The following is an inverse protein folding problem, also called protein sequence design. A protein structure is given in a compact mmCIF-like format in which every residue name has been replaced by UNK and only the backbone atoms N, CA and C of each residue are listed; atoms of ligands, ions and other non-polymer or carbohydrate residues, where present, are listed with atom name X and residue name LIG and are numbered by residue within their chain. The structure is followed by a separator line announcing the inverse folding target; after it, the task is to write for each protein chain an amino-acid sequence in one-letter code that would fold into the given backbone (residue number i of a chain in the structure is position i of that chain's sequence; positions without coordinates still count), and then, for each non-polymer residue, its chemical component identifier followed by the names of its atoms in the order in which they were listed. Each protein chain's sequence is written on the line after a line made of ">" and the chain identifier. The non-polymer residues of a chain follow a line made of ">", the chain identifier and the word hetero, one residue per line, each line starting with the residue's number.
data_IF_009012996458
#
_entry.id   IF_009012996458
#
_cell.length_a   1.000
_cell.length_b   1.000
_cell.length_c   1.000
_cell.angle_alpha   90.00
_cell.angle_beta   90.00
_cell.angle_gamma   90.00
#
_symmetry.space_group_name_H-M   'P 1'
#
loop_
_entity.id
_entity.type
_entity.pdbx_description
1 polymer ?
#
# COMPACT_ATOMS: atom_id res chain seq x y z
N UNK A 1 28.13 -9.62 -11.50
CA UNK A 1 27.60 -9.62 -12.69
C UNK A 1 26.60 -11.09 -12.72
N UNK A 2 27.53 -11.77 -11.99
CA UNK A 2 27.50 -13.57 -12.25
C UNK A 2 26.27 -13.83 -11.14
N UNK A 3 26.20 -13.32 -9.97
CA UNK A 3 24.99 -13.37 -9.28
C UNK A 3 24.11 -13.29 -9.56
N UNK A 4 24.04 -12.01 -10.34
CA UNK A 4 22.39 -11.53 -10.75
C UNK A 4 21.78 -12.12 -11.71
N UNK A 5 23.17 -12.93 -12.84
CA UNK A 5 22.60 -13.56 -13.76
C UNK A 5 21.70 -15.25 -13.39
N UNK A 6 22.73 -15.80 -12.48
CA UNK A 6 22.39 -16.35 -11.67
C UNK A 6 20.59 -16.82 -10.60
N UNK A 7 20.57 -15.57 -10.34
CA UNK A 7 19.17 -14.70 -9.88
C UNK A 7 18.36 -15.22 -11.17
N UNK A 8 18.62 -15.01 -11.69
CA UNK A 8 17.38 -14.86 -13.36
C UNK A 8 17.00 -15.68 -13.41
N UNK A 9 18.06 -16.70 -13.85
CA UNK A 9 18.21 -18.16 -14.28
C UNK A 9 17.37 -19.11 -13.81
N UNK A 10 17.87 -19.02 -12.16
CA UNK A 10 16.86 -19.71 -11.16
C UNK A 10 15.37 -19.06 -10.59
N UNK A 11 14.86 -18.10 -11.44
CA UNK A 11 13.89 -17.64 -11.19
C UNK A 11 13.56 -17.80 -9.69
N UNK A 12 14.86 -16.65 -8.98
CA UNK A 12 14.73 -16.11 -7.52
C UNK A 12 13.91 -15.45 -7.26
N UNK A 13 13.09 -15.39 -6.01
CA UNK A 13 11.83 -14.78 -5.10
C UNK A 13 12.95 -13.37 -5.12
N UNK A 14 12.18 -12.45 -4.64
CA UNK A 14 13.26 -11.18 -3.83
C UNK A 14 13.80 -11.30 -2.47
N UNK A 15 14.18 -10.71 -2.01
CA UNK A 15 14.19 -10.68 -0.85
C UNK A 15 13.20 -9.79 0.13
N UNK A 16 12.63 -9.34 -0.36
CA UNK A 16 10.94 -9.13 -0.14
C UNK A 16 9.88 -10.21 -0.17
N UNK A 17 9.90 -10.91 -1.01
CA UNK A 17 9.42 -12.21 -0.85
C UNK A 17 9.92 -12.98 -0.01
N UNK A 18 10.92 -13.04 0.29
CA UNK A 18 11.63 -13.78 1.37
C UNK A 18 11.08 -13.55 2.92
N UNK A 19 10.91 -11.88 2.88
CA UNK A 19 10.89 -11.87 4.21
C UNK A 19 9.23 -11.64 4.58
N UNK A 20 8.39 -11.76 3.63
CA UNK A 20 7.18 -11.76 3.38
C UNK A 20 6.55 -13.22 3.77
N UNK A 21 6.86 -14.40 3.10
CA UNK A 21 6.88 -15.89 2.83
C UNK A 21 7.45 -16.20 4.05
N UNK A 22 8.83 -16.12 4.31
CA UNK A 22 9.82 -16.77 4.74
C UNK A 22 10.37 -16.57 6.58
N UNK A 23 10.10 -15.84 6.76
CA UNK A 23 10.49 -14.51 8.21
C UNK A 23 9.79 -13.70 8.12
N UNK A 24 8.32 -13.51 8.57
CA UNK A 24 7.77 -12.56 8.52
C UNK A 24 7.88 -11.95 9.56
N UNK A 25 8.00 -11.70 10.73
CA UNK A 25 8.26 -11.23 11.94
C UNK A 25 9.74 -10.34 11.68
N UNK A 26 10.82 -11.08 10.94
CA UNK A 26 11.61 -9.77 10.94
C UNK A 26 10.95 -8.87 9.66
N UNK A 27 9.99 -9.13 9.20
CA UNK A 27 9.05 -8.00 8.30
C UNK A 27 9.56 -6.31 9.22
N UNK A 28 9.83 -5.04 8.51
CA UNK A 28 9.98 -4.10 9.38
C UNK A 28 8.74 -3.72 9.85
N UNK A 29 9.27 -3.73 11.21
CA UNK A 29 8.09 -3.03 12.10
C UNK A 29 7.80 -1.83 12.22
N UNK A 30 8.86 -1.23 11.60
CA UNK A 30 8.74 0.05 12.16
C UNK A 30 7.63 1.01 11.93
N UNK A 31 7.57 2.22 12.89
CA UNK A 31 6.24 2.71 13.34
C UNK A 31 6.03 3.72 11.79
N UNK A 32 5.29 3.10 10.53
CA UNK A 32 5.37 3.78 9.53
C UNK A 32 4.41 5.02 9.39
N UNK A 33 4.27 5.86 9.38
CA UNK A 33 2.95 6.77 9.42
C UNK A 33 1.77 5.85 8.39
N UNK A 34 0.81 6.01 9.23
CA UNK A 34 -0.16 5.25 9.18
C UNK A 34 -1.61 6.43 7.94
N UNK A 35 -1.35 5.62 6.16
CA UNK A 35 -1.67 7.21 5.36
C UNK A 35 -3.10 6.41 5.50
N UNK A 36 -4.05 7.45 5.23
CA UNK A 36 -5.67 7.53 5.17
C UNK A 36 -6.05 9.02 4.38
N UNK A 37 -7.32 8.45 3.96
CA UNK A 37 -8.45 9.59 3.31
C UNK A 37 -8.30 8.86 1.66
N UNK A 38 -8.14 9.94 0.49
CA UNK A 38 -8.36 9.43 -0.75
C UNK A 38 -7.17 9.29 -1.00
N UNK A 39 -7.11 8.03 -2.14
CA UNK A 39 -5.37 7.49 -2.83
C UNK A 39 -5.89 8.20 -4.05
N UNK A 40 -5.17 9.23 -3.77
CA UNK A 40 -4.80 10.32 -5.38
C UNK A 40 -3.70 9.46 -6.34
N UNK A 41 -4.11 9.46 -7.60
CA UNK A 41 -3.29 9.47 -8.72
C UNK A 41 -2.69 10.67 -9.29
N UNK A 42 -1.55 10.78 -8.60
CA UNK A 42 -0.96 12.38 -9.24
C UNK A 42 -0.42 13.00 -10.44
N UNK A 43 -0.58 11.83 -11.24
CA UNK A 43 -0.22 11.98 -12.48
C UNK A 43 -1.34 12.20 -12.81
N UNK A 44 -2.80 12.10 -13.03
CA UNK A 44 -4.11 11.85 -13.81
C UNK A 44 -4.84 12.56 -12.91
N UNK A 45 -4.77 13.07 -11.51
CA UNK A 45 -5.28 14.09 -11.01
C UNK A 45 -7.13 13.32 -10.26
N UNK A 46 -7.08 12.54 -10.27
CA UNK A 46 -8.16 11.02 -9.83
C UNK A 46 -7.79 10.50 -8.92
N UNK A 47 -9.03 9.46 -8.19
CA UNK A 47 -8.69 9.25 -7.01
C UNK A 47 -9.16 7.57 -7.50
N UNK A 48 -8.34 6.50 -6.15
CA UNK A 48 -8.81 5.30 -6.24
C UNK A 48 -10.09 5.25 -5.69
N UNK A 49 -11.18 4.29 -6.53
CA UNK A 49 -12.74 4.03 -5.91
C UNK A 49 -13.45 2.71 -6.88
N UNK A 50 -14.50 2.28 -5.52
CA UNK A 50 -15.10 1.01 -6.60
C UNK A 50 -16.57 1.73 -6.84
N UNK A 51 -17.14 1.83 -8.01
CA UNK A 51 -18.77 2.02 -8.52
C UNK A 51 -19.54 1.43 -7.94
N UNK A 52 -19.22 0.20 -7.38
CA UNK A 52 -20.19 -0.90 -7.60
C UNK A 52 -21.18 -0.39 -6.07
N UNK A 53 -22.82 -0.46 -6.93
CA UNK A 53 -24.41 -0.09 -6.04
C UNK A 53 -24.57 -1.82 -5.85
N UNK A 54 -24.28 -1.68 -4.26
CA UNK A 54 -24.68 -2.61 -3.79
C UNK A 54 -23.38 -3.57 -2.81
N UNK A 55 -23.03 -4.60 -3.39
CA UNK A 55 -21.98 -5.78 -2.91
C UNK A 55 -20.98 -5.32 -3.68
N UNK A 56 -19.70 -4.67 -2.96
CA UNK A 56 -18.45 -4.37 -3.28
C UNK A 56 -17.82 -5.46 -2.83
N UNK A 57 -17.70 -6.85 -2.68
CA UNK A 57 -17.00 -7.65 -2.88
C UNK A 57 -16.82 -8.14 -4.37
N UNK A 58 -15.47 -8.40 -4.50
CA UNK A 58 -14.36 -8.47 -6.16
C UNK A 58 -15.00 -7.46 -6.88
N UNK A 59 -15.55 -6.01 -6.21
CA UNK A 59 -15.19 -5.05 -6.70
C UNK A 59 -14.12 -4.37 -7.84
N UNK A 60 -13.78 -4.06 -9.06
CA UNK A 60 -12.72 -3.81 -9.44
C UNK A 60 -12.59 -1.99 -8.74
N UNK A 61 -11.35 -1.97 -8.36
CA UNK A 61 -10.93 -0.53 -8.26
C UNK A 61 -10.61 0.23 -9.75
N UNK A 62 -11.06 1.38 -9.80
CA UNK A 62 -11.49 2.36 -10.75
C UNK A 62 -11.04 3.76 -10.39
N UNK A 63 -10.57 4.65 -11.43
CA UNK A 63 -10.71 6.01 -10.83
C UNK A 63 -11.26 6.66 -11.25
N UNK A 64 -11.62 7.39 -9.94
CA UNK A 64 -13.19 8.70 -10.25
C UNK A 64 -12.78 9.69 -10.08
N UNK A 65 -13.44 10.59 -10.35
CA UNK A 65 -13.31 12.22 -9.64
C UNK A 65 -13.38 12.34 -8.34
N UNK A 66 -12.07 12.60 -8.02
CA UNK A 66 -11.94 12.99 -6.12
C UNK A 66 -13.11 13.66 -5.58
N UNK A 67 -13.65 12.62 -4.50
CA UNK A 67 -14.84 13.94 -3.72
C UNK A 67 -14.72 13.47 -2.03
N UNK A 68 -14.66 14.65 -1.27
CA UNK A 68 -15.11 14.31 0.04
C UNK A 68 -16.31 13.99 0.43
N UNK A 69 -17.65 14.02 -0.59
CA UNK A 69 -18.68 13.59 0.11
C UNK A 69 -19.00 12.07 -0.23
N UNK A 70 -18.07 10.99 -0.96
CA UNK A 70 -18.10 10.05 -1.16
C UNK A 70 -17.12 9.04 -0.18
N UNK A 71 -17.79 8.88 0.68
CA UNK A 71 -17.24 7.04 2.06
C UNK A 71 -16.36 6.52 1.28
N UNK A 72 -16.60 5.73 0.37
CA UNK A 72 -16.31 4.73 -0.42
C UNK A 72 -14.47 5.15 -0.53
N UNK A 73 -14.39 6.54 -0.93
CA UNK A 73 -12.77 7.24 -1.44
C UNK A 73 -12.10 6.75 0.09
N UNK A 74 -12.60 7.03 1.04
CA UNK A 74 -11.73 7.08 2.08
C UNK A 74 -10.98 5.81 2.76
N UNK A 75 -9.98 5.46 1.98
CA UNK A 75 -8.89 4.65 2.33
C UNK A 75 -8.01 4.40 3.41
N UNK A 76 -7.38 3.30 4.16
CA UNK A 76 -6.42 3.32 5.35
C UNK A 76 -5.19 2.29 4.25
N UNK A 77 -3.76 2.78 4.66
CA UNK A 77 -2.81 1.78 4.54
C UNK A 77 -2.13 1.82 5.99
N UNK A 78 -2.64 0.11 6.38
CA UNK A 78 -1.99 -0.19 7.86
C UNK A 78 -0.63 -0.73 8.15
N UNK A 79 -0.18 -0.77 9.22
CA UNK A 79 1.39 -1.63 9.52
C UNK A 79 1.44 -2.80 8.71
N UNK A 80 0.60 -3.52 8.76
CA UNK A 80 0.63 -4.79 8.00
C UNK A 80 0.59 -4.29 6.27
N UNK A 81 0.68 -3.54 6.07
CA UNK A 81 0.70 -3.40 4.36
C UNK A 81 -0.19 -3.38 3.80
N UNK A 82 -1.85 -3.41 4.18
CA UNK A 82 -2.81 -4.10 3.54
C UNK A 82 -3.44 -2.24 3.28
N UNK A 83 -4.14 -2.23 2.15
CA UNK A 83 -4.95 -0.74 2.08
C UNK A 83 -6.60 -1.19 2.06
N UNK A 84 -6.91 -0.55 3.79
CA UNK A 84 -8.68 -0.89 3.44
C UNK A 84 -9.53 0.31 2.95
N UNK A 85 -10.60 -0.20 2.51
CA UNK A 85 -12.02 0.39 1.78
C UNK A 85 -12.67 0.11 2.88
N UNK A 86 -12.75 1.54 3.15
CA UNK A 86 -14.73 2.03 3.46
C UNK A 86 -15.28 1.27 5.03
N UNK A 87 -14.79 1.78 5.95
CA UNK A 87 -15.46 1.81 7.29
C UNK A 87 -16.89 1.51 7.49
N UNK A 88 -17.96 0.54 7.70
CA UNK A 88 -17.29 -0.44 8.73
C UNK A 88 -17.11 -1.67 7.91
N UNK A 89 -17.25 -1.71 6.59
CA UNK A 89 -16.51 -3.11 6.13
C UNK A 89 -15.48 -3.76 5.99
N UNK A 90 -14.98 -5.14 5.77
CA UNK A 90 -13.77 -5.39 6.63
C UNK A 90 -12.76 -5.49 4.98
N UNK A 91 -12.82 -4.71 3.72
CA UNK A 91 -12.50 -4.79 2.57
C UNK A 91 -10.79 -4.43 2.58
N UNK A 92 -10.01 -4.76 1.81
CA UNK A 92 -9.13 -4.96 1.73
C UNK A 92 -8.11 -4.70 0.11
N UNK A 93 -7.61 -4.04 -0.38
CA UNK A 93 -7.28 -3.99 -2.03
C UNK A 93 -6.51 -5.41 -1.65
N UNK A 94 -7.12 -6.61 -2.99
CA UNK A 94 -6.40 -7.30 -3.41
C UNK A 94 -5.97 -7.37 -5.00
N UNK A 95 -5.60 -8.93 -5.33
CA UNK A 95 -5.55 -8.60 -6.75
C UNK A 95 -5.72 -10.47 -7.38
N UNK A 96 -6.66 -9.64 -8.21
CA UNK A 96 -7.04 -11.16 -9.08
C UNK A 96 -6.73 -10.75 -10.48
N UNK A 97 -6.28 -11.78 -10.99
CA UNK A 97 -5.55 -11.91 -12.73
C UNK A 97 -5.06 -10.30 -12.90
N UNK A 98 -4.32 -9.76 -11.98
CA UNK A 98 -3.45 -8.29 -12.28
C UNK A 98 -4.36 -7.04 -12.25
N UNK A 99 -5.32 -7.76 -12.44
CA UNK A 99 -6.65 -6.60 -11.63
C UNK A 99 -6.70 -6.05 -10.27
N UNK A 100 -6.74 -4.85 -9.80
CA UNK A 100 -6.96 -4.53 -8.26
C UNK A 100 -8.33 -4.74 -8.47
N UNK A 101 -8.97 -5.34 -6.75
CA UNK A 101 -9.96 -5.37 -6.79
C UNK A 101 -10.12 -5.40 -5.13
N UNK A 102 -11.60 -5.44 -4.71
CA UNK A 102 -11.93 -5.22 -3.55
C UNK A 102 -12.17 -7.08 -3.15
N UNK A 103 -11.33 -7.41 -1.48
CA UNK A 103 -12.18 -8.47 -1.23
C UNK A 103 -11.72 -8.72 0.45
N UNK A 104 -12.50 -9.19 1.09
CA UNK A 104 -12.61 -9.47 2.02
C UNK A 104 -10.80 -9.93 2.99
N UNK A 105 -10.80 -9.06 3.81
CA UNK A 105 -9.20 -8.86 4.48
C UNK A 105 -9.13 -10.07 4.91
N UNK A 106 -7.95 -10.32 4.93
CA UNK A 106 -7.88 -11.99 5.08
C UNK A 106 -6.74 -11.92 6.16
N UNK A 107 -6.81 -12.43 7.27
CA UNK A 107 -5.97 -12.25 8.55
C UNK A 107 -4.96 -13.63 8.48
N UNK A 108 -5.41 -14.56 8.04
CA UNK A 108 -4.43 -16.24 8.77
C UNK A 108 -4.28 -16.61 6.70
N UNK A 109 -3.42 -17.91 6.64
CA UNK A 109 -3.38 -18.45 5.53
C UNK A 109 -2.31 -17.71 4.35
N UNK A 110 -1.75 -18.31 3.30
CA UNK A 110 -1.07 -18.10 2.43
C UNK A 110 -2.02 -17.19 1.57
N UNK A 111 -3.00 -16.76 1.20
CA UNK A 111 -3.43 -15.49 0.49
C UNK A 111 -3.24 -14.66 0.92
N UNK A 112 -2.46 -14.03 1.97
CA UNK A 112 -2.64 -12.92 2.85
C UNK A 112 -1.19 -12.43 2.22
N UNK A 113 -0.63 -12.33 1.29
CA UNK A 113 0.94 -11.93 0.44
C UNK A 113 -0.46 -11.38 -0.90
N UNK A 114 -1.22 -11.82 -1.14
CA UNK A 114 -2.21 -10.98 -2.38
C UNK A 114 -2.92 -9.46 -1.93
N UNK A 115 -2.69 -9.24 -1.17
CA UNK A 115 -3.39 -7.90 0.26
C UNK A 115 -2.47 -7.05 0.43
N UNK A 116 -1.10 -7.55 0.46
CA UNK A 116 0.27 -6.41 0.48
C UNK A 116 0.71 -5.79 -0.28
N UNK A 117 0.59 -4.04 0.09
CA UNK A 117 1.02 -3.03 -0.80
C UNK A 117 2.25 -2.32 -0.06
N UNK A 118 3.38 -2.57 -0.73
CA UNK A 118 4.51 -1.50 -0.30
C UNK A 118 4.22 -0.29 -0.98
N UNK A 119 3.88 1.07 0.07
CA UNK A 119 3.92 2.55 -0.32
C UNK A 119 5.51 2.86 -0.51
N UNK A 120 6.20 3.18 -1.62
CA UNK A 120 7.57 4.00 -2.01
C UNK A 120 7.35 5.43 -1.95
N UNK A 121 8.69 5.48 -0.85
CA UNK A 121 8.80 7.72 -1.04
C UNK A 121 8.47 8.35 -2.46
N UNK A 122 8.88 7.36 -4.06
CA UNK A 122 8.78 7.51 -4.64
C UNK A 122 7.68 8.06 -5.54
N UNK A 123 6.52 7.73 -4.60
CA UNK A 123 4.99 7.63 -5.29
C UNK A 123 4.65 6.33 -5.36
N UNK A 124 5.32 5.51 -5.75
CA UNK A 124 5.09 4.15 -6.08
C UNK A 124 4.14 3.45 -5.23
N UNK A 125 3.16 2.43 -5.58
CA UNK A 125 2.64 1.49 -4.52
C UNK A 125 3.10 0.06 -5.57
N UNK A 126 3.60 -0.59 -4.92
CA UNK A 126 4.11 -2.18 -5.06
C UNK A 126 3.18 -3.07 -4.32
N UNK A 127 2.72 -3.72 -5.44
CA UNK A 127 1.92 -5.22 -4.86
C UNK A 127 3.20 -6.29 -4.47
N UNK A 128 3.28 -6.55 -3.33
CA UNK A 128 4.06 -7.12 -2.52
C UNK A 128 4.59 -8.59 -2.88
N UNK A 129 4.16 -9.42 -3.37
CA UNK A 129 4.06 -10.34 -3.79
C UNK A 129 4.43 -10.75 -5.18
N UNK A 130 4.11 -10.09 -5.95
CA UNK A 130 4.31 -9.81 -7.10
C UNK A 130 5.77 -9.08 -8.08
N UNK A 131 5.92 -7.96 -7.15
CA UNK A 131 7.08 -6.75 -7.23
C UNK A 131 6.26 -5.71 -8.80
N UNK A 132 4.84 -5.90 -8.68
CA UNK A 132 4.88 -5.17 -10.09
C UNK A 132 3.74 -3.83 -9.46
N UNK A 133 4.17 -2.58 -9.70
CA UNK A 133 3.43 -1.45 -9.68
C UNK A 133 1.51 -1.74 -9.88
N UNK A 134 1.02 -0.79 -8.96
CA UNK A 134 -0.09 -0.37 -8.79
C UNK A 134 -0.33 0.84 -10.25
N UNK A 135 -0.92 0.45 -11.16
CA UNK A 135 -0.74 1.17 -12.42
C UNK A 135 -2.51 2.06 -12.63
N UNK A 136 -2.73 3.11 -12.58
CA UNK A 136 -4.02 3.61 -13.79
C UNK A 136 -3.92 3.14 -15.27
N UNK A 137 -4.68 2.81 -15.50
CA UNK A 137 -5.07 1.79 -16.76
C UNK A 137 -5.42 2.73 -17.81
N UNK A 138 -6.27 3.98 -18.47
CA UNK A 138 -7.16 4.31 -18.86
C UNK A 138 -7.04 3.99 -20.43
N UNK A 139 -8.36 3.15 -20.67
CA UNK A 139 -8.73 3.22 -21.61
C UNK A 139 -9.82 3.43 -21.99
N UNK A 140 -10.71 3.41 -23.25
CA UNK A 140 -11.63 4.83 -24.01
C UNK A 140 -13.17 4.55 -22.73
N UNK A 141 -13.24 3.03 -22.53
CA UNK A 141 -14.55 2.53 -21.68
C UNK A 141 -14.28 2.47 -20.13
N UNK A 142 -12.84 2.38 -19.73
CA UNK A 142 -12.51 1.77 -18.34
C UNK A 142 -11.61 2.36 -17.83
N UNK A 143 -11.63 2.66 -16.48
CA UNK A 143 -10.03 3.35 -15.98
C UNK A 143 -9.90 2.46 -14.75
N UNK A 144 -9.50 1.22 -15.16
CA UNK A 144 -9.70 0.19 -13.85
C UNK A 144 -7.99 0.29 -13.24
N UNK A 145 -7.61 -0.43 -12.15
CA UNK A 145 -6.49 -0.38 -11.82
C UNK A 145 -5.65 -1.66 -12.04
N UNK A 146 -4.77 -1.76 -12.78
CA UNK A 146 -3.68 -2.86 -12.78
C UNK A 146 -2.31 -3.38 -12.28
N UNK A 147 -2.11 -4.18 -12.17
CA UNK A 147 -0.59 -4.65 -11.90
C UNK A 147 0.17 -4.40 -13.65
N UNK A 148 1.51 -3.58 -13.07
CA UNK A 148 2.29 -3.26 -14.27
C UNK A 148 3.47 -3.64 -13.74
N UNK A 149 4.88 -3.75 -14.95
CA UNK A 149 6.16 -3.64 -14.49
C UNK A 149 6.21 -1.90 -14.07
N UNK A 150 7.17 -2.08 -12.96
CA UNK A 150 7.37 -0.65 -12.11
C UNK A 150 8.05 0.14 -13.20
N UNK A 151 7.64 1.13 -14.29
CA UNK A 151 8.06 2.29 -14.60
C UNK A 151 8.20 3.84 -13.89
N UNK A 152 7.80 3.88 -12.87
CA UNK A 152 7.61 5.51 -12.30
C UNK A 152 6.77 6.17 -12.91
N UNK A 153 6.30 5.67 -14.38
CA UNK A 153 5.36 7.22 -15.02
C UNK A 153 4.46 7.65 -13.83
N UNK A 154 3.96 8.71 -14.20
CA UNK A 154 2.46 9.35 -14.09
C UNK A 154 1.47 8.75 -13.48
N UNK A 155 0.83 7.34 -14.10
CA UNK A 155 -0.09 6.95 -14.07
C UNK A 155 0.00 5.93 -13.00
N UNK A 156 1.74 5.68 -12.44
CA UNK A 156 2.10 4.72 -11.17
C UNK A 156 2.42 5.55 -9.67
N UNK A 157 1.99 6.70 -10.11
CA UNK A 157 2.54 8.14 -8.80
C UNK A 157 1.14 8.01 -8.34
N UNK A 158 1.28 7.60 -7.19
CA UNK A 158 0.11 7.97 -5.36
C UNK A 158 0.28 8.52 -4.86
N UNK A 159 -0.99 8.85 -4.12
CA UNK A 159 -0.56 9.84 -2.75
C UNK A 159 -1.66 9.79 -1.99
N UNK A 160 -1.68 9.39 -0.48
CA UNK A 160 -2.97 9.49 0.24
C UNK A 160 -2.91 11.40 0.87
N UNK A 161 -3.95 11.59 0.56
CA UNK A 161 -3.68 13.34 1.31
C UNK A 161 -3.96 13.76 2.52
N UNK A 162 -4.25 12.68 3.46
CA UNK A 162 -3.96 12.18 4.50
C UNK A 162 -3.23 11.28 5.12
N UNK A 163 -2.04 12.04 6.08
CA UNK A 163 -0.77 11.45 6.52
C UNK A 163 -0.77 11.47 8.13
N UNK A 164 -1.44 10.58 8.64
CA UNK A 164 -1.17 10.32 10.29
C UNK A 164 0.46 9.34 10.42
N UNK A 165 0.99 10.45 10.47
CA UNK A 165 2.42 10.14 11.49
C UNK A 165 2.35 9.99 12.91
N UNK A 166 2.68 8.54 13.10
CA UNK A 166 2.60 8.34 14.54
C UNK A 166 4.04 9.52 15.31
N UNK A 167 3.23 10.66 15.67
CA UNK A 167 3.87 11.41 16.51
C UNK A 167 4.09 10.31 17.61
N UNK A 168 5.48 10.17 17.72
CA UNK A 168 6.34 9.17 18.71
C UNK A 168 6.61 10.46 19.83
N UNK A 169 5.21 10.82 20.83
CA UNK A 169 5.15 12.01 21.50
C UNK A 169 6.93 11.74 22.28
N UNK A 170 6.98 13.46 22.21
CA UNK A 170 8.73 13.74 22.28
C UNK A 170 8.79 13.86 23.82
N UNK A 171 8.82 12.26 24.14
CA UNK A 171 8.76 11.65 25.77
C UNK A 171 10.53 11.36 25.85
N UNK A 172 10.95 10.77 24.56
CA UNK A 172 12.47 10.55 24.38
C UNK A 172 13.08 11.46 24.52
N UNK A 173 13.06 12.58 24.09
CA UNK A 173 13.98 13.94 24.31
C UNK A 173 14.11 14.59 25.42
N UNK A 174 12.89 14.46 26.17
CA UNK A 174 12.25 15.41 27.39
C UNK A 174 13.67 14.30 28.57
N UNK A 175 13.38 12.73 28.27
CA UNK A 175 14.29 12.01 29.52
C UNK A 175 15.62 12.14 29.14
N UNK A 176 16.09 12.40 27.71
CA UNK A 176 17.82 12.61 27.60
C UNK A 176 18.22 13.87 27.61
N UNK A 177 17.37 14.73 28.05
CA UNK A 177 17.72 16.24 28.96
C UNK A 177 17.63 15.98 29.88
N UNK A 178 16.53 15.15 31.07
CA UNK A 178 16.63 15.11 32.58
C UNK A 178 17.77 14.29 33.17
N UNK A 179 18.36 13.07 32.02
CA UNK A 179 19.38 12.61 32.61
C UNK A 179 20.89 13.17 32.57
N UNK A 180 20.89 14.17 32.01
CA UNK A 180 21.88 14.97 31.93
C UNK A 180 21.97 16.05 33.02
N UNK A 181 21.31 16.18 33.48
CA UNK A 181 21.01 16.99 34.72
C UNK A 181 21.03 16.73 35.57
N UNK A 182 21.31 15.46 35.96
CA UNK A 182 21.62 14.10 37.27
C UNK A 182 22.95 13.66 37.00
N UNK A 183 23.54 13.95 35.88
CA UNK A 183 25.03 13.59 35.85
C UNK A 183 26.20 14.83 35.95
N UNK A 184 25.60 15.86 36.36
CA UNK A 184 26.78 17.11 36.34
C UNK A 184 26.52 17.63 37.46
N UNK A 185 26.56 17.23 38.53
CA UNK A 185 27.29 17.81 40.20
C UNK A 185 28.04 17.09 40.81
#
# INVERSE_FOLDING_TARGET
>A
MERLQLQRRLSCRTFHWFLANVYPELYPSEPRPRFSGKLHNTGLGLCADCQAEGNLLDCPMVLAPCSDSRQQQYLQHTSRKEIHFGRPQHLCFAVREEQVILQNCTEEGLAIHQQHWDLQENGMIVHILSGKCMEAVVQESNKDLYLRPCDGKARQQWRFDEVKEKRILAITVQLQVNLKSLYIS
#
